data_IF_619747085031
#
_entry.id   IF_619747085031
#
_cell.length_a   1.000
_cell.length_b   1.000
_cell.length_c   1.000
_cell.angle_alpha   90.00
_cell.angle_beta   90.00
_cell.angle_gamma   90.00
#
_symmetry.space_group_name_H-M   'P 1'
#
loop_
_entity.id
_entity.type
_entity.pdbx_description
1 polymer ?
#
# COMPACT_ATOMS: atom_id res chain seq x y z
N UNK A 1 -32.07 24.68 30.58
CA UNK A 1 -30.83 24.14 30.91
C UNK A 1 -30.42 24.54 31.71
N UNK A 2 -30.18 23.91 32.72
CA UNK A 2 -29.03 25.15 33.74
C UNK A 2 -27.49 25.24 33.81
N UNK A 3 -26.76 26.16 33.69
CA UNK A 3 -25.82 26.25 33.25
C UNK A 3 -24.82 25.45 33.93
N UNK A 4 -24.76 24.90 34.55
CA UNK A 4 -23.68 23.60 35.87
C UNK A 4 -24.06 22.27 34.52
N UNK A 5 -25.47 22.01 34.34
CA UNK A 5 -25.04 21.14 33.44
C UNK A 5 -24.94 21.20 31.77
N UNK A 6 -24.96 22.48 31.02
CA UNK A 6 -23.96 23.07 29.75
C UNK A 6 -22.96 22.58 30.35
N UNK A 7 -22.09 23.11 30.93
CA UNK A 7 -20.81 23.16 31.22
C UNK A 7 -20.14 21.72 31.40
N UNK A 8 -21.36 20.65 32.29
CA UNK A 8 -20.43 19.36 31.91
C UNK A 8 -20.76 18.75 30.98
N UNK A 9 -21.61 19.52 30.19
CA UNK A 9 -21.95 18.73 28.54
C UNK A 9 -21.18 18.95 27.86
N UNK A 10 -20.61 20.13 28.01
CA UNK A 10 -19.53 20.69 27.22
C UNK A 10 -17.98 19.77 27.33
N UNK A 11 -17.73 20.06 28.73
CA UNK A 11 -16.02 19.14 29.30
C UNK A 11 -16.63 18.16 28.58
N UNK A 12 -17.39 16.99 28.79
CA UNK A 12 -17.88 15.46 28.34
C UNK A 12 -17.79 15.47 27.55
N UNK A 13 -18.18 16.63 26.17
CA UNK A 13 -17.99 16.70 24.90
C UNK A 13 -16.84 17.25 24.18
N UNK A 14 -15.73 17.68 25.05
CA UNK A 14 -14.59 18.01 24.68
C UNK A 14 -13.74 17.13 25.24
N UNK A 15 -14.01 16.17 26.35
CA UNK A 15 -13.17 15.13 26.55
C UNK A 15 -13.72 14.06 25.61
N UNK A 16 -14.31 13.46 25.13
CA UNK A 16 -14.42 12.61 24.09
C UNK A 16 -13.80 13.00 22.80
N UNK A 17 -13.75 13.95 22.43
CA UNK A 17 -13.19 14.10 21.32
C UNK A 17 -11.99 14.27 21.38
N UNK A 18 -11.07 14.30 22.62
CA UNK A 18 -9.96 14.49 22.66
C UNK A 18 -9.19 12.99 22.72
N UNK A 19 -10.10 11.68 22.47
CA UNK A 19 -9.60 10.73 22.60
C UNK A 19 -9.26 10.02 20.92
N UNK A 20 -9.61 11.01 20.02
CA UNK A 20 -9.20 10.51 18.44
C UNK A 20 -7.56 10.49 18.04
N UNK A 21 -7.10 9.38 18.39
CA UNK A 21 -5.61 9.10 17.82
C UNK A 21 -5.26 9.00 16.42
N UNK A 22 -4.99 9.36 15.58
CA UNK A 22 -4.48 9.15 14.01
C UNK A 22 -3.77 7.43 14.10
N UNK A 23 -4.70 6.44 13.73
CA UNK A 23 -3.81 5.14 13.43
C UNK A 23 -2.71 5.00 12.39
N UNK A 24 -1.58 4.70 12.87
CA UNK A 24 -0.67 4.43 12.54
C UNK A 24 0.11 3.28 11.14
N UNK A 25 -1.26 3.04 10.45
CA UNK A 25 -1.19 1.95 9.48
C UNK A 25 -0.09 1.94 8.44
N UNK A 26 0.14 0.85 7.95
CA UNK A 26 1.12 0.61 7.14
C UNK A 26 0.67 -0.56 6.20
N UNK A 27 0.77 -0.06 4.97
CA UNK A 27 0.58 -1.12 4.07
C UNK A 27 1.54 -0.86 2.84
N UNK A 28 1.64 -2.36 2.12
CA UNK A 28 2.47 -2.98 0.80
C UNK A 28 1.02 -3.09 0.40
N UNK A 29 0.96 -2.14 -0.86
CA UNK A 29 0.82 -2.08 -1.89
C UNK A 29 1.42 -2.09 -3.51
N UNK A 30 0.33 -3.25 -4.07
CA UNK A 30 0.45 -2.74 -5.44
C UNK A 30 -0.65 -2.70 -6.37
N UNK A 31 -0.09 -1.59 -7.46
CA UNK A 31 -0.99 -0.90 -8.34
C UNK A 31 -0.73 -1.21 -9.31
N UNK A 32 -1.90 -1.41 -10.53
CA UNK A 32 -1.61 -1.64 -11.65
C UNK A 32 -1.47 -0.01 -12.44
N UNK A 33 -1.52 -0.23 -13.15
CA UNK A 33 -1.73 0.87 -14.18
C UNK A 33 -3.12 1.54 -14.74
N UNK A 34 -3.82 -0.04 -15.00
CA UNK A 34 -5.32 -0.32 -15.31
C UNK A 34 -5.60 -1.50 -14.33
N UNK A 35 -7.21 -1.35 -13.88
CA UNK A 35 -7.77 -2.58 -13.09
C UNK A 35 -7.99 -3.70 -14.24
N UNK A 36 -9.14 -2.50 -15.32
CA UNK A 36 -9.48 -3.30 -16.43
C UNK A 36 -8.77 -3.22 -17.45
N UNK A 37 -8.85 -4.02 -18.45
CA UNK A 37 -7.77 -3.73 -19.86
C UNK A 37 -9.18 -4.74 -21.01
N UNK A 38 -9.34 -3.26 -21.34
CA UNK A 38 -10.84 -3.82 -22.68
C UNK A 38 -9.64 -4.58 -23.82
N UNK A 39 -11.05 -4.90 -24.92
CA UNK A 39 -10.07 -4.90 -25.99
C UNK A 39 -9.35 -4.11 -27.26
N UNK A 40 -9.68 -3.26 -26.90
CA UNK A 40 -8.98 -1.65 -27.86
C UNK A 40 -7.79 -1.64 -26.72
N UNK A 41 -7.53 -1.78 -25.47
CA UNK A 41 -6.39 -1.21 -24.58
C UNK A 41 -5.14 -1.52 -25.09
N UNK A 42 -4.48 -1.09 -24.41
CA UNK A 42 -3.15 -1.66 -24.26
C UNK A 42 -2.78 -2.87 -23.43
N UNK A 43 -2.25 -3.79 -24.35
CA UNK A 43 -2.51 -5.13 -23.44
C UNK A 43 -1.01 -5.24 -22.41
N UNK A 44 -0.28 -3.92 -22.00
CA UNK A 44 0.75 -3.84 -21.17
C UNK A 44 0.34 -2.81 -19.88
N UNK A 45 0.60 -3.95 -18.87
CA UNK A 45 0.26 -2.94 -17.80
C UNK A 45 1.20 -2.48 -16.66
N UNK A 46 1.90 -1.33 -16.42
CA UNK A 46 3.52 -1.56 -15.49
C UNK A 46 2.07 -1.36 -14.09
N UNK A 47 2.91 -2.21 -13.44
CA UNK A 47 2.72 -3.06 -11.76
C UNK A 47 3.74 -2.20 -10.88
N UNK A 48 2.67 -1.52 -10.36
CA UNK A 48 3.93 -0.32 -9.12
C UNK A 48 3.87 -1.33 -7.79
N UNK A 49 5.07 -1.62 -7.06
CA UNK A 49 5.27 -2.16 -5.53
C UNK A 49 5.74 -0.71 -4.33
N UNK A 50 4.73 -0.67 -3.60
CA UNK A 50 4.65 0.46 -2.67
C UNK A 50 4.47 0.32 -1.53
N UNK A 51 5.57 0.66 0.11
CA UNK A 51 5.05 0.38 1.05
C UNK A 51 4.71 2.07 1.78
N UNK A 52 3.05 2.40 2.10
CA UNK A 52 3.13 3.24 2.27
C UNK A 52 1.92 3.54 3.65
N UNK A 53 1.61 5.20 4.01
CA UNK A 53 0.67 5.35 5.16
C UNK A 53 -0.38 5.88 4.42
N UNK A 54 -1.03 5.27 4.23
CA UNK A 54 -2.43 5.38 2.96
C UNK A 54 -3.01 7.09 3.35
N UNK A 55 -2.95 7.24 4.57
CA UNK A 55 -3.96 8.97 5.34
C UNK A 55 -3.03 9.87 4.31
N UNK A 56 -1.58 9.53 4.78
CA UNK A 56 -0.69 10.83 4.46
C UNK A 56 -0.49 10.70 3.53
N UNK A 57 -0.59 9.64 2.67
CA UNK A 57 0.52 9.45 1.59
C UNK A 57 1.84 9.16 1.50
N UNK A 58 2.48 9.39 2.43
CA UNK A 58 4.22 9.09 3.17
C UNK A 58 4.57 7.46 2.26
N UNK A 59 5.79 8.09 2.15
CA UNK A 59 6.14 6.84 1.21
C UNK A 59 6.94 6.21 2.69
N UNK A 60 7.38 5.08 2.61
CA UNK A 60 8.19 3.99 3.02
C UNK A 60 9.53 3.24 2.16
N UNK A 61 10.21 3.11 3.05
CA UNK A 61 11.10 2.46 2.36
C UNK A 61 10.90 0.61 1.83
N UNK A 62 10.65 0.10 0.42
CA UNK A 62 10.33 -0.91 0.19
C UNK A 62 11.51 -1.60 0.15
N UNK A 63 12.45 -2.52 0.58
CA UNK A 63 13.55 -3.19 0.41
C UNK A 63 12.63 -4.07 -0.75
N UNK A 64 13.91 -4.34 -1.36
CA UNK A 64 13.87 -5.60 -2.25
C UNK A 64 12.45 -6.82 -1.95
N UNK A 65 11.88 -6.80 -2.56
CA UNK A 65 10.29 -8.22 -2.21
C UNK A 65 11.19 -9.29 -1.90
N UNK A 66 10.82 -10.60 -1.33
CA UNK A 66 11.42 -11.59 -1.54
C UNK A 66 10.96 -12.44 -2.54
N UNK A 67 9.42 -12.31 -2.56
CA UNK A 67 8.31 -12.92 -4.04
C UNK A 67 7.86 -11.86 -4.68
N UNK A 68 7.10 -11.31 -5.38
CA UNK A 68 6.84 -10.66 -6.50
C UNK A 68 6.41 -11.57 -7.60
N UNK A 69 5.07 -11.75 -8.29
CA UNK A 69 4.49 -12.73 -9.44
C UNK A 69 3.20 -12.13 -9.32
N UNK A 70 2.52 -13.33 -10.55
CA UNK A 70 1.23 -13.09 -10.92
C UNK A 70 0.60 -14.14 -11.01
N UNK A 71 -0.38 -14.42 -10.71
CA UNK A 71 -1.38 -16.05 -10.90
C UNK A 71 -2.56 -15.94 -11.89
N UNK A 72 -2.73 -16.41 -12.64
CA UNK A 72 -3.17 -16.34 -14.35
C UNK A 72 -3.98 -18.40 -14.57
N UNK A 73 -5.15 -18.33 -14.14
CA UNK A 73 -5.42 -20.06 -14.81
C UNK A 73 -5.13 -20.93 -13.99
N UNK A 74 -4.31 -20.22 -12.45
CA UNK A 74 -3.88 -21.47 -11.47
C UNK A 74 -2.96 -21.90 -11.84
N UNK A 75 -1.46 -20.49 -12.82
CA UNK A 75 0.02 -21.01 -13.11
C UNK A 75 0.06 -19.68 -12.28
N UNK A 76 1.39 -19.80 -11.69
CA UNK A 76 2.17 -18.74 -11.08
C UNK A 76 3.62 -18.51 -12.00
N UNK A 77 3.73 -17.14 -12.43
CA UNK A 77 4.83 -16.69 -13.01
C UNK A 77 5.77 -16.36 -11.91
N UNK A 78 6.45 -16.03 -11.92
CA UNK A 78 7.55 -15.20 -10.88
C UNK A 78 8.19 -14.03 -12.13
N UNK A 79 7.66 -12.81 -11.24
CA UNK A 79 8.13 -11.19 -11.87
C UNK A 79 8.95 -10.50 -10.98
N UNK A 80 9.70 -11.56 -10.10
CA UNK A 80 10.63 -10.64 -8.79
C UNK A 80 12.16 -10.55 -9.71
N UNK A 81 12.50 -11.03 -11.09
CA UNK A 81 13.84 -10.62 -11.50
C UNK A 81 13.22 -9.88 -12.34
N UNK A 82 12.05 -9.72 -13.12
CA UNK A 82 11.50 -8.39 -13.97
C UNK A 82 11.50 -6.65 -13.08
N UNK A 83 12.04 -6.73 -11.93
CA UNK A 83 11.39 -5.59 -11.07
C UNK A 83 12.32 -4.68 -10.87
N UNK A 84 12.13 -3.30 -11.55
CA UNK A 84 12.86 -2.32 -11.74
C UNK A 84 12.67 -1.36 -10.76
N UNK A 85 14.11 -0.88 -9.76
CA UNK A 85 13.87 0.23 -8.79
C UNK A 85 13.76 1.33 -9.11
N UNK A 86 12.66 1.91 -8.47
CA UNK A 86 11.74 3.30 -8.43
C UNK A 86 12.51 4.21 -7.50
N UNK A 87 11.88 5.56 -7.19
CA UNK A 87 11.86 6.16 -6.33
C UNK A 87 10.63 6.75 -6.15
N UNK A 88 9.54 7.10 -5.06
CA UNK A 88 8.54 7.50 -4.99
C UNK A 88 8.53 8.49 -3.46
N UNK A 89 7.92 9.90 -3.11
CA UNK A 89 7.77 10.29 -1.97
C UNK A 89 6.10 10.87 -1.70
N UNK A 90 5.62 10.84 -0.53
CA UNK A 90 4.62 11.96 -0.62
C UNK A 90 4.38 13.32 -1.30
N UNK A 91 3.73 13.88 -0.59
CA UNK A 91 3.65 16.00 -1.14
C UNK A 91 4.65 16.62 0.12
N UNK A 92 4.72 16.34 1.40
CA UNK A 92 5.45 16.82 2.40
C UNK A 92 6.78 16.05 2.82
N UNK A 93 6.94 14.82 2.10
CA UNK A 93 8.35 14.31 2.59
C UNK A 93 9.43 14.80 1.73
N UNK A 94 10.48 14.72 2.09
CA UNK A 94 11.69 15.93 1.67
C UNK A 94 12.73 14.87 1.01
N UNK A 95 12.57 13.57 1.34
CA UNK A 95 13.38 12.68 0.59
C UNK A 95 12.65 11.39 -0.28
N UNK A 96 13.31 11.01 -0.98
CA UNK A 96 12.52 10.08 -1.72
C UNK A 96 12.95 8.63 -1.13
N UNK A 97 12.26 7.30 -1.14
CA UNK A 97 11.70 5.52 -0.40
C UNK A 97 11.79 5.32 -1.86
N UNK A 98 12.81 3.71 -2.13
CA UNK A 98 12.61 2.84 -2.62
C UNK A 98 11.04 2.43 -3.10
N UNK A 99 10.98 1.95 -4.26
CA UNK A 99 9.87 1.71 -4.98
C UNK A 99 10.26 0.34 -5.57
N UNK A 100 9.63 -0.30 -6.18
CA UNK A 100 9.82 -1.21 -7.76
C UNK A 100 8.50 -1.12 -8.26
N UNK A 101 8.64 -1.48 -9.46
CA UNK A 101 8.40 -1.55 -10.74
C UNK A 101 8.33 -2.73 -11.52
N UNK A 102 7.40 -3.11 -12.26
CA UNK A 102 7.75 -4.09 -12.91
C UNK A 102 6.40 -3.84 -14.42
N UNK A 103 6.78 -4.31 -15.29
CA UNK A 103 5.86 -4.43 -16.72
C UNK A 103 6.03 -5.34 -17.53
N UNK A 104 4.08 -6.16 -17.06
CA UNK A 104 3.54 -7.46 -17.61
C UNK A 104 2.87 -6.69 -18.73
N UNK A 105 2.80 -8.20 -20.25
CA UNK A 105 2.16 -8.18 -21.22
C UNK A 105 0.86 -9.18 -21.03
N UNK A 106 -0.17 -8.68 -20.99
CA UNK A 106 -1.41 -9.86 -21.09
C UNK A 106 -1.35 -10.46 -22.28
N UNK A 107 -1.72 -11.37 -22.40
CA UNK A 107 -1.40 -12.41 -23.22
C UNK A 107 -3.16 -13.21 -23.81
N UNK A 108 -3.26 -13.02 -22.91
CA UNK A 108 -4.89 -14.12 -23.05
C UNK A 108 -6.05 -13.17 -21.71
N UNK A 109 -7.44 -13.05 -22.35
CA UNK A 109 -8.40 -12.53 -21.20
C UNK A 109 -8.72 -13.21 -19.97
N UNK A 110 -8.94 -12.83 -18.82
CA UNK A 110 -9.00 -13.23 -17.79
C UNK A 110 -8.52 -12.37 -16.39
N UNK A 111 -8.83 -12.72 -15.00
CA UNK A 111 -7.97 -12.59 -13.94
C UNK A 111 -6.91 -12.61 -13.91
N UNK A 112 -6.11 -11.43 -13.56
CA UNK A 112 -4.88 -11.64 -13.53
C UNK A 112 -4.65 -10.96 -11.97
N UNK A 113 -4.05 -12.36 -11.19
CA UNK A 113 -3.84 -12.04 -9.68
C UNK A 113 -2.64 -11.28 -9.28
N UNK A 114 -1.90 -10.37 -8.92
CA UNK A 114 -0.74 -9.97 -9.16
C UNK A 114 -0.43 -9.76 -7.58
N UNK A 115 0.87 -10.33 -6.90
CA UNK A 115 1.14 -10.66 -5.38
C UNK A 115 2.12 -10.48 -5.32
N UNK A 116 2.80 -9.99 -3.58
CA UNK A 116 4.04 -9.66 -3.41
C UNK A 116 4.25 -10.45 -1.58
N UNK A 117 5.22 -11.10 -1.92
CA UNK A 117 5.69 -10.85 -0.15
C UNK A 117 6.86 -10.04 0.24
N UNK A 118 6.54 -9.00 0.89
CA UNK A 118 7.83 -8.01 0.97
C UNK A 118 9.17 -8.40 1.96
N UNK A 119 10.05 -8.02 2.26
CA UNK A 119 10.78 -8.46 2.76
C UNK A 119 10.54 -7.93 4.29
N UNK A 120 10.73 -8.60 5.78
CA UNK A 120 9.60 -7.88 6.72
C UNK A 120 10.62 -6.98 6.75
N UNK A 121 9.50 -5.98 7.85
CA UNK A 121 9.83 -4.63 8.03
C UNK A 121 9.77 -4.35 9.56
N UNK A 122 10.91 -3.95 10.04
CA UNK A 122 11.08 -4.02 11.97
C UNK A 122 10.19 -2.32 12.04
N UNK A 123 9.29 -2.90 12.68
CA UNK A 123 8.34 -1.73 13.09
C UNK A 123 8.04 -1.27 14.63
N UNK A 124 8.95 -0.01 15.02
CA UNK A 124 10.14 0.48 16.34
C UNK A 124 8.64 0.78 17.42
N UNK A 125 7.56 1.16 17.13
CA UNK A 125 6.60 1.42 18.00
C UNK A 125 5.68 0.12 18.15
N UNK A 126 6.33 -1.05 17.10
CA UNK A 126 5.43 -2.42 17.63
C UNK A 126 6.69 -3.33 18.30
N UNK A 127 7.87 -3.08 17.97
CA UNK A 127 8.72 -4.01 18.77
C UNK A 127 9.09 -5.53 17.71
N UNK A 128 8.06 -5.27 17.01
CA UNK A 128 8.25 -6.42 16.07
C UNK A 128 8.72 -6.70 14.41
N UNK A 129 8.24 -7.52 13.88
CA UNK A 129 8.28 -7.47 12.41
C UNK A 129 7.28 -7.48 11.88
N UNK A 130 6.99 -6.79 10.61
CA UNK A 130 5.51 -6.87 10.42
C UNK A 130 5.60 -7.33 8.55
N UNK A 131 5.12 -8.28 8.10
CA UNK A 131 5.08 -8.59 6.69
C UNK A 131 3.60 -8.39 5.76
N UNK A 132 3.44 -7.64 4.85
CA UNK A 132 1.88 -7.14 4.38
C UNK A 132 1.86 -7.84 2.98
N UNK A 133 0.86 -9.01 3.12
CA UNK A 133 0.79 -10.05 2.18
C UNK A 133 -0.17 -9.43 1.21
N UNK A 134 -0.07 -9.02 -0.20
CA UNK A 134 -0.67 -8.02 -0.90
C UNK A 134 -0.99 -8.96 -2.21
N UNK A 135 -2.16 -8.89 -2.32
CA UNK A 135 -2.49 -9.24 -3.75
C UNK A 135 -3.41 -8.00 -4.34
N UNK A 136 -3.44 -8.04 -5.64
CA UNK A 136 -4.21 -7.48 -6.39
C UNK A 136 -4.93 -8.01 -7.77
#
# INVERSE_FOLDING_TARGET
MNCKNFLAATVSLTSLLGLVTPSLAHFGAIIPSDDIVSQDDAKKIQVALKFLHPMEGHYMELAKPKQFGVLHEGDKSDLLPSVIQTSGKGGDQKQGFTTWKADYAIKRPGDYVFYMEPTPYWEPAEDSYIIHFTKV
#
